data_IF_092608704589
#
_entry.id   IF_092608704589
#
_cell.length_a   1.000
_cell.length_b   1.000
_cell.length_c   1.000
_cell.angle_alpha   90.00
_cell.angle_beta   90.00
_cell.angle_gamma   90.00
#
_symmetry.space_group_name_H-M   'P 1'
#
loop_
_entity.id
_entity.type
_entity.pdbx_description
1 polymer ?
#
# COMPACT_ATOMS: atom_id res chain seq x y z
N UNK A 1 -52.49 18.65 -13.22
CA UNK A 1 -51.15 19.20 -14.42
C UNK A 1 -50.34 19.22 -13.41
N UNK A 2 -49.11 19.76 -13.13
CA UNK A 2 -47.83 20.35 -12.53
C UNK A 2 -47.72 19.65 -11.35
N UNK A 3 -46.68 18.65 -10.71
CA UNK A 3 -45.86 18.53 -9.88
C UNK A 3 -44.43 18.47 -10.36
N UNK A 4 -43.52 19.51 -10.71
CA UNK A 4 -42.04 19.85 -11.08
C UNK A 4 -41.66 18.70 -10.07
N UNK A 5 -40.91 17.49 -9.80
CA UNK A 5 -39.58 17.21 -9.45
C UNK A 5 -38.18 17.57 -9.09
N UNK A 6 -37.86 17.99 -8.31
CA UNK A 6 -36.03 18.15 -8.46
C UNK A 6 -35.70 16.79 -8.76
N UNK A 7 -34.87 16.15 -9.25
CA UNK A 7 -33.92 15.38 -8.74
C UNK A 7 -32.71 15.86 -9.49
N UNK A 8 -31.15 15.90 -8.40
CA UNK A 8 -30.43 16.40 -8.47
C UNK A 8 -29.42 14.73 -7.90
N UNK A 9 -28.70 14.77 -8.47
CA UNK A 9 -27.44 13.95 -7.60
C UNK A 9 -27.47 12.02 -7.90
N UNK A 10 -26.66 11.15 -8.61
CA UNK A 10 -25.18 11.09 -7.94
C UNK A 10 -24.67 9.97 -8.81
N UNK A 11 -23.32 11.35 -9.34
CA UNK A 11 -21.88 10.27 -9.85
C UNK A 11 -21.07 9.41 -8.93
N UNK A 12 -21.92 8.74 -8.53
CA UNK A 12 -20.42 7.91 -7.59
C UNK A 12 -19.71 7.30 -8.74
N UNK A 13 -18.62 8.14 -9.04
CA UNK A 13 -17.33 8.07 -9.22
C UNK A 13 -17.00 6.34 -9.25
N UNK A 14 -16.84 5.85 -9.84
CA UNK A 14 -16.48 4.08 -9.39
C UNK A 14 -15.15 3.93 -9.86
N UNK A 15 -14.05 4.56 -8.94
CA UNK A 15 -13.12 3.88 -8.84
C UNK A 15 -12.34 3.11 -7.60
N UNK A 16 -13.42 2.11 -8.29
CA UNK A 16 -13.42 0.78 -7.65
C UNK A 16 -11.69 0.63 -7.03
N UNK A 17 -11.42 0.88 -5.77
CA UNK A 17 -10.47 0.87 -4.71
C UNK A 17 -9.45 -0.59 -5.43
N UNK A 18 -8.53 -0.27 -6.03
CA UNK A 18 -7.58 -1.62 -6.44
C UNK A 18 -6.86 -2.02 -5.12
N UNK A 19 -6.80 -3.25 -4.88
CA UNK A 19 -6.18 -4.23 -3.72
C UNK A 19 -5.15 -5.20 -4.42
N UNK A 20 -4.09 -4.91 -4.11
CA UNK A 20 -2.79 -5.56 -4.05
C UNK A 20 -2.42 -6.35 -2.81
N UNK A 21 -1.53 -7.55 -2.87
CA UNK A 21 -0.80 -8.23 -1.76
C UNK A 21 0.23 -8.22 -2.35
N UNK A 22 1.59 -8.41 -1.05
CA UNK A 22 3.03 -8.21 -1.10
C UNK A 22 3.57 -9.56 0.23
N UNK A 23 4.10 -9.66 -0.49
CA UNK A 23 5.27 -10.26 0.74
C UNK A 23 6.64 -9.95 0.78
N UNK A 24 6.87 -9.46 2.07
CA UNK A 24 7.97 -9.40 2.04
C UNK A 24 9.18 -10.18 2.97
N UNK A 25 9.99 -10.90 2.66
CA UNK A 25 11.63 -11.28 3.59
C UNK A 25 12.32 -10.82 3.78
N UNK A 26 12.10 -10.47 5.26
CA UNK A 26 12.45 -9.49 6.04
C UNK A 26 14.17 -9.62 6.37
N UNK A 27 14.96 -11.21 5.99
CA UNK A 27 15.89 -11.40 6.18
C UNK A 27 16.47 -11.11 4.89
N UNK A 28 16.15 -11.75 3.48
CA UNK A 28 16.97 -11.52 2.09
C UNK A 28 16.38 -10.00 1.60
N UNK A 29 15.74 -9.26 2.29
CA UNK A 29 15.37 -7.92 1.53
C UNK A 29 14.39 -8.07 0.56
N UNK A 30 13.98 -9.48 -0.08
CA UNK A 30 13.30 -10.14 -0.83
C UNK A 30 11.61 -9.26 -1.19
N UNK A 31 10.94 -8.62 -1.98
CA UNK A 31 9.03 -8.42 -1.96
C UNK A 31 9.79 -9.47 -3.00
N UNK A 32 8.06 -10.11 -3.01
CA UNK A 32 7.11 -10.16 -3.89
C UNK A 32 5.34 -9.31 -4.01
N UNK A 33 5.41 -9.06 -5.01
CA UNK A 33 4.58 -8.05 -5.54
C UNK A 33 3.21 -8.76 -6.29
N UNK A 34 1.84 -8.85 -6.19
CA UNK A 34 1.07 -9.71 -7.06
C UNK A 34 0.89 -8.57 -8.08
N UNK A 35 0.40 -8.90 -9.10
CA UNK A 35 0.02 -8.46 -10.78
C UNK A 35 -0.48 -6.98 -10.04
N UNK A 36 -1.60 -6.63 -9.22
CA UNK A 36 -2.28 -5.53 -8.51
C UNK A 36 -1.36 -4.52 -8.63
N UNK A 37 -0.02 -4.66 -7.56
CA UNK A 37 1.11 -3.76 -6.86
C UNK A 37 2.01 -3.20 -7.80
N UNK A 38 2.44 -4.31 -8.77
CA UNK A 38 3.07 -3.90 -10.08
C UNK A 38 2.48 -3.06 -11.09
N UNK A 39 0.80 -3.22 -11.17
CA UNK A 39 0.05 -2.16 -11.97
C UNK A 39 -0.03 -0.98 -11.43
N UNK A 40 -0.11 -0.93 -9.88
CA UNK A 40 -0.31 0.46 -9.32
C UNK A 40 0.75 1.08 -9.50
N UNK A 41 2.05 0.52 -9.60
CA UNK A 41 3.51 0.77 -10.06
C UNK A 41 3.77 1.57 -10.97
N UNK A 42 2.36 1.08 -11.95
CA UNK A 42 2.93 1.00 -13.55
C UNK A 42 3.47 0.36 -14.43
N UNK A 43 3.72 -1.26 -13.70
CA UNK A 43 4.57 -2.37 -13.97
C UNK A 43 3.57 -3.17 -14.92
N UNK A 44 4.09 -3.84 -16.28
CA UNK A 44 3.34 -5.11 -16.59
C UNK A 44 3.33 -5.92 -15.52
N UNK A 45 2.47 -6.63 -15.64
CA UNK A 45 2.41 -7.81 -14.22
C UNK A 45 3.40 -8.98 -14.79
N UNK A 46 4.49 -9.31 -13.65
CA UNK A 46 5.39 -10.63 -14.26
C UNK A 46 6.66 -9.77 -14.46
N UNK A 47 6.72 -8.42 -14.81
CA UNK A 47 7.76 -7.82 -15.38
C UNK A 47 8.85 -7.32 -14.35
N UNK A 48 8.58 -7.10 -12.82
CA UNK A 48 9.14 -6.21 -12.11
C UNK A 48 10.54 -7.35 -11.37
N UNK A 49 11.56 -6.92 -10.85
CA UNK A 49 12.42 -7.63 -9.85
C UNK A 49 12.05 -6.81 -8.27
N UNK A 50 11.26 -6.85 -7.67
CA UNK A 50 10.75 -5.82 -6.19
C UNK A 50 11.42 -5.80 -5.28
N UNK A 51 12.46 -4.98 -4.93
CA UNK A 51 12.93 -4.86 -4.02
C UNK A 51 12.95 -3.55 -2.89
N UNK A 52 13.31 -3.10 -1.91
CA UNK A 52 13.23 -2.18 -0.95
C UNK A 52 13.68 -0.57 -1.94
N UNK A 53 14.61 -1.19 -2.70
CA UNK A 53 15.56 0.32 -3.17
C UNK A 53 14.36 0.69 -4.28
N UNK A 54 13.85 -0.42 -5.27
CA UNK A 54 12.65 -0.13 -5.92
C UNK A 54 11.37 0.25 -5.44
N UNK A 55 10.75 -0.11 -4.17
CA UNK A 55 9.65 0.38 -3.66
C UNK A 55 9.97 1.96 -2.95
N UNK A 56 11.42 1.78 -2.43
CA UNK A 56 11.17 3.73 -2.29
C UNK A 56 11.76 4.43 -3.27
N UNK A 57 12.07 4.09 -4.40
CA UNK A 57 12.26 4.81 -5.84
C UNK A 57 11.06 5.60 -6.01
N UNK A 58 9.88 4.92 -5.73
CA UNK A 58 8.46 4.75 -6.22
C UNK A 58 7.92 6.11 -5.11
N UNK A 59 8.53 6.12 -3.58
CA UNK A 59 7.27 6.74 -3.09
C UNK A 59 7.96 8.73 -2.91
N UNK A 60 6.99 8.82 -3.38
CA UNK A 60 6.75 10.55 -3.38
C UNK A 60 7.86 11.15 -2.39
N UNK A 61 8.90 12.10 -2.77
CA UNK A 61 10.22 12.89 -2.24
C UNK A 61 9.39 13.22 -0.16
N UNK A 62 8.45 13.68 -0.30
CA UNK A 62 8.07 13.84 0.80
C UNK A 62 7.97 13.46 2.03
N UNK A 63 7.15 11.71 1.68
CA UNK A 63 7.10 10.70 2.61
C UNK A 63 7.96 9.66 2.38
N UNK A 64 8.85 9.86 1.49
CA UNK A 64 10.39 8.79 1.64
C UNK A 64 11.32 9.01 3.39
N UNK A 65 11.34 9.64 3.65
CA UNK A 65 11.88 9.80 5.22
C UNK A 65 11.56 8.55 6.01
N UNK A 66 9.49 8.85 6.12
CA UNK A 66 8.55 8.14 6.38
C UNK A 66 8.96 6.71 6.54
N UNK A 67 8.77 6.59 5.46
CA UNK A 67 8.69 5.36 4.89
C UNK A 67 9.41 3.86 4.81
N UNK A 68 10.83 4.73 4.80
CA UNK A 68 11.91 4.17 4.90
C UNK A 68 12.23 4.09 6.30
N UNK A 69 11.75 4.75 7.12
CA UNK A 69 11.97 4.41 8.60
C UNK A 69 11.19 3.36 9.16
N UNK A 70 9.40 3.49 8.46
CA UNK A 70 8.74 2.43 9.01
C UNK A 70 9.29 0.94 8.69
N UNK A 71 9.78 0.74 7.43
CA UNK A 71 10.48 -0.32 6.67
C UNK A 71 11.24 -0.95 7.54
N UNK A 72 12.43 0.03 8.24
CA UNK A 72 13.48 -0.11 8.80
C UNK A 72 13.33 -0.34 10.39
N UNK A 73 12.35 -0.64 10.52
CA UNK A 73 11.65 -0.76 12.19
C UNK A 73 11.04 -1.74 11.78
N UNK A 74 10.15 -2.05 11.09
CA UNK A 74 9.68 -3.56 10.27
C UNK A 74 10.92 -5.09 10.31
N UNK A 75 11.97 -4.54 10.47
CA UNK A 75 12.78 -5.09 9.81
C UNK A 75 13.55 -5.64 11.51
N UNK A 76 13.62 -4.80 11.94
CA UNK A 76 13.95 -4.90 13.44
C UNK A 76 13.93 -4.83 14.43
N UNK A 77 12.24 -4.88 14.09
CA UNK A 77 11.41 -5.32 15.22
C UNK A 77 11.01 -6.59 14.93
N UNK A 78 10.30 -7.00 13.83
CA UNK A 78 9.04 -7.96 13.04
C UNK A 78 8.11 -7.43 13.81
N UNK A 79 7.67 -6.39 13.56
CA UNK A 79 6.51 -6.14 14.66
C UNK A 79 5.00 -5.76 12.98
N UNK A 80 4.14 -5.81 13.36
CA UNK A 80 3.07 -5.53 12.15
C UNK A 80 3.48 -3.80 12.03
N UNK A 81 3.35 -3.75 10.51
CA UNK A 81 3.77 -1.85 10.62
C UNK A 81 2.90 -1.63 9.16
N UNK A 82 1.98 0.02 9.02
CA UNK A 82 1.41 -0.20 8.13
C UNK A 82 1.87 1.74 8.54
N UNK A 83 1.80 1.87 6.82
CA UNK A 83 2.07 3.10 6.11
C UNK A 83 0.74 3.77 5.16
N UNK A 84 0.50 4.96 5.43
CA UNK A 84 0.18 5.39 4.29
C UNK A 84 0.67 6.66 3.54
N UNK A 85 1.06 6.82 2.24
CA UNK A 85 1.83 7.53 1.74
C UNK A 85 1.41 7.73 0.36
N UNK A 86 2.18 8.78 -0.67
CA UNK A 86 2.02 8.37 -1.92
C UNK A 86 3.17 8.07 -1.98
N UNK A 87 2.98 7.16 -3.41
CA UNK A 87 3.70 6.61 -4.56
C UNK A 87 3.30 7.32 -6.35
N UNK A 88 4.82 7.38 -6.70
CA UNK A 88 4.70 8.03 -7.93
C UNK A 88 4.28 6.64 -9.17
N UNK A 89 3.92 6.49 -10.04
CA UNK A 89 4.42 5.63 -10.95
C UNK A 89 5.10 5.78 -12.01
N UNK A 90 5.50 4.73 -13.28
CA UNK A 90 6.38 5.14 -14.18
C UNK A 90 6.04 5.45 -14.81
N UNK A 91 4.74 6.07 -15.18
CA UNK A 91 3.94 7.53 -15.89
C UNK A 91 3.76 8.82 -15.59
N UNK A 92 4.88 8.94 -13.80
CA UNK A 92 4.42 10.08 -13.17
C UNK A 92 3.29 10.45 -12.42
N UNK A 93 2.37 9.37 -12.91
CA UNK A 93 1.27 9.74 -11.62
C UNK A 93 1.29 9.67 -10.20
N UNK A 94 0.69 10.11 -9.29
CA UNK A 94 0.63 10.01 -8.15
C UNK A 94 -0.35 9.39 -7.35
N UNK A 95 -0.62 8.57 -6.64
CA UNK A 95 -1.24 7.58 -6.06
C UNK A 95 -1.54 7.96 -4.84
N UNK A 96 -2.17 7.97 -3.55
CA UNK A 96 -2.25 7.75 -2.21
C UNK A 96 -2.08 6.11 -1.89
N UNK A 97 -1.34 5.33 -0.88
CA UNK A 97 -1.51 4.22 -0.69
C UNK A 97 -1.74 4.18 0.74
N UNK A 98 -2.49 2.94 0.83
CA UNK A 98 -2.26 2.26 2.82
C UNK A 98 -1.60 0.84 1.93
N UNK A 99 -0.61 1.29 2.67
CA UNK A 99 0.43 -0.38 2.95
C UNK A 99 0.00 -1.02 4.27
N UNK A 100 -0.43 -1.70 4.96
CA UNK A 100 -0.65 -2.79 6.48
C UNK A 100 0.49 -4.49 5.99
N UNK A 101 1.02 -4.22 6.91
CA UNK A 101 1.75 -5.73 7.06
C UNK A 101 1.60 -6.68 8.41
N UNK A 102 1.68 -7.97 8.45
CA UNK A 102 1.66 -8.74 9.63
C UNK A 102 2.89 -9.73 9.71
N UNK A 103 3.87 -9.94 10.56
CA UNK A 103 4.59 -10.99 10.67
C UNK A 103 3.68 -12.48 10.00
N UNK A 104 4.24 -13.28 9.21
CA UNK A 104 3.68 -14.89 8.94
C UNK A 104 4.69 -16.03 9.82
N UNK A 105 4.28 -16.65 10.29
CA UNK A 105 5.11 -17.30 10.80
C UNK A 105 4.98 -18.99 10.54
N UNK A 106 5.76 -19.93 10.07
CA UNK A 106 5.14 -21.48 10.12
C UNK A 106 4.73 -22.33 11.22
N UNK A 107 4.73 -23.37 11.18
CA UNK A 107 4.28 -24.28 11.86
C UNK A 107 5.05 -24.23 13.21
N UNK A 108 6.06 -24.07 13.39
CA UNK A 108 7.30 -23.93 14.49
C UNK A 108 7.15 -22.69 15.32
N UNK A 109 6.63 -21.91 14.85
CA UNK A 109 6.59 -20.98 15.31
C UNK A 109 7.59 -19.83 14.29
N UNK A 110 8.16 -19.56 13.88
CA UNK A 110 9.33 -19.08 12.88
C UNK A 110 8.87 -18.27 12.33
N UNK A 111 9.70 -16.85 12.35
CA UNK A 111 8.87 -15.85 11.37
C UNK A 111 9.57 -16.37 10.40
N UNK A 112 8.57 -16.19 9.20
CA UNK A 112 9.04 -16.74 7.71
C UNK A 112 9.45 -15.45 6.87
N UNK A 113 8.21 -14.37 6.92
CA UNK A 113 8.39 -12.95 6.64
C UNK A 113 7.04 -11.71 7.17
N UNK A 114 6.73 -10.88 5.86
CA UNK A 114 5.61 -10.13 6.38
C UNK A 114 4.60 -10.72 5.00
N UNK A 115 3.80 -10.37 5.45
CA UNK A 115 2.55 -11.01 4.47
C UNK A 115 1.31 -9.44 4.76
N UNK A 116 1.20 -8.46 3.89
CA UNK A 116 0.39 -7.83 3.84
C UNK A 116 -0.48 -7.00 2.38
N UNK A 117 -0.80 -5.99 2.53
CA UNK A 117 -1.79 -5.40 1.53
C UNK A 117 -1.91 -4.14 1.48
N UNK A 118 -1.35 -3.90 0.05
CA UNK A 118 -1.53 -2.25 -0.41
C UNK A 118 -2.69 -1.99 -1.29
N UNK A 119 -3.28 -0.99 -0.91
CA UNK A 119 -4.68 -0.41 -1.14
C UNK A 119 -4.23 0.92 -2.32
N UNK A 120 -4.96 1.15 -3.08
CA UNK A 120 -4.70 2.41 -3.53
C UNK A 120 -6.15 3.14 -3.29
N UNK A 121 -5.48 4.16 -2.55
CA UNK A 121 -7.02 5.05 -1.45
C UNK A 121 -7.23 6.15 -2.53
N UNK A 122 -8.43 6.74 -2.40
CA UNK A 122 -8.70 8.06 -3.03
C UNK A 122 -7.69 8.93 -2.31
N UNK A 123 -7.47 9.70 -2.97
CA UNK A 123 -6.42 10.93 -2.75
C UNK A 123 -7.12 11.72 -0.80
N UNK A 124 -6.61 11.34 0.42
CA UNK A 124 -6.40 12.22 1.48
C UNK A 124 -6.13 13.35 1.81
N UNK A 125 -6.59 14.11 2.77
CA UNK A 125 -6.41 15.23 3.08
C UNK A 125 -4.67 14.68 3.61
N UNK A 126 -3.57 15.59 3.62
CA UNK A 126 -2.66 15.77 4.49
C UNK A 126 -2.78 15.21 6.37
N UNK A 127 -3.77 15.86 6.77
CA UNK A 127 -4.44 15.26 8.09
C UNK A 127 -5.01 14.36 8.22
N UNK A 128 -5.42 13.76 6.84
CA UNK A 128 -6.11 12.54 7.13
C UNK A 128 -4.91 11.50 6.97
N UNK A 129 -3.99 11.50 6.38
CA UNK A 129 -3.34 10.77 6.40
C UNK A 129 -1.93 10.37 7.27
N UNK A 130 -2.38 11.32 8.46
CA UNK A 130 -1.35 11.02 9.42
C UNK A 130 -2.11 10.44 10.50
N UNK A 131 -3.76 10.08 10.26
CA UNK A 131 -4.53 9.66 11.53
C UNK A 131 -5.16 8.09 11.24
N UNK A 132 -5.08 7.80 9.78
CA UNK A 132 -5.57 6.36 9.43
C UNK A 132 -4.59 5.32 9.33
N UNK A 133 -4.11 5.07 10.81
CA UNK A 133 -3.81 3.61 10.82
C UNK A 133 -4.42 2.64 12.53
N UNK A 134 -4.93 1.76 11.88
CA UNK A 134 -5.19 0.75 13.10
C UNK A 134 -5.10 -0.60 12.55
N UNK A 135 -4.69 -1.21 13.41
CA UNK A 135 -4.04 -2.98 12.66
C UNK A 135 -4.76 -3.88 12.68
N UNK A 136 -5.05 -4.71 11.47
CA UNK A 136 -5.43 -5.35 10.89
C UNK A 136 -4.03 -7.14 11.89
N UNK A 137 -5.38 -7.32 13.06
CA UNK A 137 -4.77 -7.78 13.72
C UNK A 137 -5.55 -10.02 13.74
N UNK A 138 -4.07 -10.81 13.97
CA UNK A 138 -4.09 -11.88 13.43
C UNK A 138 -4.16 -12.60 11.95
N UNK A 139 -2.85 -13.26 12.02
CA UNK A 139 -3.02 -14.47 10.86
C UNK A 139 -3.54 -14.79 12.46
#
# INVERSE_FOLDING_TARGET
MNTTNLRAETGIDDRSAEMGWFWFNIDDDRWLWSAQVERMHGYQPGTTAPSTPLLLSHVHLDDYRQVAATLHDARRTRRPFSSQHRIVDTAHHVHDVVMVAAPCHDTDGTILGMHGLCLDAPAGSADDRRQRVRAATRC
#
